data_IF_730152603446
#
_entry.id   IF_730152603446
#
_cell.length_a   1.000
_cell.length_b   1.000
_cell.length_c   1.000
_cell.angle_alpha   90.00
_cell.angle_beta   90.00
_cell.angle_gamma   90.00
#
_symmetry.space_group_name_H-M   'P 1'
#
loop_
_entity.id
_entity.type
_entity.pdbx_description
1 polymer ?
#
# COMPACT_ATOMS: atom_id res chain seq x y z
N UNK A 1 -14.69 0.99 -7.68
CA UNK A 1 -14.46 1.35 -6.20
C UNK A 1 -13.46 0.25 -6.01
N UNK A 2 -12.33 0.55 -4.63
CA UNK A 2 -11.58 -0.59 -4.72
C UNK A 2 -11.02 -0.78 -3.33
N UNK A 3 -10.83 -1.71 -3.18
CA UNK A 3 -10.77 -2.37 -1.75
C UNK A 3 -9.11 -3.21 -1.52
N UNK A 4 -8.78 -2.43 -0.96
CA UNK A 4 -7.21 -2.40 -0.31
C UNK A 4 -6.90 -3.39 0.30
N UNK A 5 -5.96 -4.60 0.81
CA UNK A 5 -5.82 -5.80 1.44
C UNK A 5 -4.52 -5.57 1.31
N UNK A 6 -3.49 -5.24 2.83
CA UNK A 6 -2.19 -4.99 3.06
C UNK A 6 -2.15 -6.53 3.75
N UNK A 7 -1.14 -7.05 3.05
CA UNK A 7 -0.78 -8.22 4.16
C UNK A 7 0.65 -8.29 4.32
N UNK A 8 1.33 -8.42 5.82
CA UNK A 8 2.69 -8.69 5.78
C UNK A 8 3.49 -10.06 5.79
N UNK A 9 4.03 -9.86 4.82
CA UNK A 9 5.15 -11.22 4.33
C UNK A 9 5.50 -12.47 5.00
N UNK A 10 5.72 -11.73 6.12
CA UNK A 10 6.35 -12.32 7.33
C UNK A 10 5.47 -12.75 8.90
N UNK A 11 4.39 -11.91 8.66
CA UNK A 11 3.65 -11.80 9.23
C UNK A 11 2.04 -12.26 9.53
N UNK A 12 1.02 -12.64 10.89
CA UNK A 12 -0.27 -12.76 11.17
C UNK A 12 -0.88 -11.60 10.94
N UNK A 13 -0.84 -10.54 10.51
CA UNK A 13 -1.32 -9.62 10.21
C UNK A 13 -1.96 -8.70 8.83
N UNK A 14 -3.22 -8.54 8.17
CA UNK A 14 -3.86 -8.03 7.61
C UNK A 14 -4.79 -6.94 8.00
N UNK A 15 -4.46 -6.43 6.97
CA UNK A 15 -5.54 -4.71 6.94
C UNK A 15 -5.98 -4.50 5.52
N UNK A 16 -7.71 -4.38 6.22
CA UNK A 16 -8.20 -4.65 4.56
C UNK A 16 -9.25 -3.07 4.91
N UNK A 17 -9.13 -2.16 4.11
CA UNK A 17 -9.88 -1.31 3.42
C UNK A 17 -10.44 -0.86 2.43
N UNK A 18 -11.47 -0.32 2.43
CA UNK A 18 -12.26 -0.06 1.41
C UNK A 18 -12.26 1.42 0.69
N UNK A 19 -12.27 1.99 -0.28
CA UNK A 19 -11.82 3.54 -0.41
C UNK A 19 -12.72 3.92 -1.75
N UNK A 20 -13.56 4.66 -1.62
CA UNK A 20 -14.36 5.04 -2.62
C UNK A 20 -13.78 5.53 -3.41
N UNK A 21 -12.85 5.28 -4.15
CA UNK A 21 -12.10 5.79 -5.48
C UNK A 21 -12.17 4.81 -6.64
N UNK A 22 -11.66 5.10 -7.56
CA UNK A 22 -11.40 4.21 -9.24
C UNK A 22 -9.73 4.03 -9.22
N UNK A 23 -9.15 5.18 -8.76
CA UNK A 23 -7.48 5.52 -8.96
C UNK A 23 -7.38 4.36 -7.44
N UNK A 24 -6.02 3.35 -8.17
CA UNK A 24 -5.47 2.83 -7.22
C UNK A 24 -4.23 2.99 -6.19
N UNK A 25 -3.92 3.90 -6.79
CA UNK A 25 -2.87 4.75 -5.53
C UNK A 25 -3.33 6.07 -4.91
N UNK A 26 -4.66 6.28 -4.81
CA UNK A 26 -5.01 7.19 -4.21
C UNK A 26 -6.27 5.90 -3.51
N UNK A 27 -6.30 4.78 -3.54
CA UNK A 27 -6.74 4.06 -2.20
C UNK A 27 -5.65 3.20 -1.46
N UNK A 28 -4.60 3.50 -2.17
CA UNK A 28 -3.53 2.63 -1.23
C UNK A 28 -2.80 3.74 -0.21
N UNK A 29 -3.08 5.41 -0.98
CA UNK A 29 -2.92 6.03 0.09
C UNK A 29 -4.16 6.27 1.33
N UNK A 30 -5.04 6.42 1.23
CA UNK A 30 -6.02 5.89 2.19
C UNK A 30 -6.26 5.13 3.13
N UNK A 31 -5.80 4.03 2.38
CA UNK A 31 -5.57 2.91 3.26
C UNK A 31 -4.60 2.43 4.21
N UNK A 32 -3.16 3.22 4.04
CA UNK A 32 -1.98 3.68 4.31
C UNK A 32 -2.23 4.93 5.67
N UNK A 33 -3.09 5.72 5.40
CA UNK A 33 -3.53 7.29 6.50
C UNK A 33 -4.19 6.49 7.33
N UNK A 34 -5.30 5.16 7.09
CA UNK A 34 -6.09 4.95 7.97
C UNK A 34 -5.66 4.00 9.06
N UNK A 35 -4.66 2.79 8.26
CA UNK A 35 -3.96 2.09 9.01
C UNK A 35 -2.51 2.61 9.90
N UNK A 36 -2.46 3.07 9.20
CA UNK A 36 -0.89 3.59 9.76
C UNK A 36 -0.43 5.45 9.82
N UNK A 37 -1.49 6.05 10.71
CA UNK A 37 -1.45 7.30 10.48
C UNK A 37 0.05 8.02 11.08
N UNK A 38 1.36 7.62 11.24
CA UNK A 38 2.47 8.02 11.56
C UNK A 38 3.01 7.89 10.35
N UNK A 39 2.45 8.65 9.62
CA UNK A 39 3.22 9.27 7.90
C UNK A 39 3.82 7.76 7.51
N UNK A 40 3.42 6.56 7.38
CA UNK A 40 3.87 5.60 6.81
C UNK A 40 4.22 5.59 4.96
N UNK A 41 4.64 5.15 4.28
CA UNK A 41 4.72 5.13 2.64
C UNK A 41 4.75 3.62 2.28
N UNK A 42 3.64 3.51 1.45
CA UNK A 42 3.77 2.34 0.44
C UNK A 42 5.01 2.12 -0.36
N UNK A 43 6.09 1.54 -0.67
CA UNK A 43 7.14 1.68 -1.72
C UNK A 43 6.83 0.16 -2.32
N UNK A 44 6.83 0.55 -3.66
CA UNK A 44 6.34 -1.11 -4.51
C UNK A 44 7.83 -1.47 -4.52
N UNK A 45 8.29 -2.23 -4.97
CA UNK A 45 9.65 -3.61 -5.19
C UNK A 45 9.95 -3.24 -6.89
N UNK A 46 8.65 -3.05 -7.36
CA UNK A 46 8.92 -2.89 -8.84
C UNK A 46 8.59 -1.99 -9.00
N UNK A 47 9.39 -0.35 -8.32
CA UNK A 47 8.84 0.60 -8.99
C UNK A 47 8.69 0.97 -10.69
N UNK A 48 9.30 0.33 -11.26
CA UNK A 48 8.92 0.60 -12.98
C UNK A 48 7.74 -0.07 -13.52
N UNK A 49 7.32 -1.14 -12.89
CA UNK A 49 6.23 -1.75 -13.55
C UNK A 49 4.92 -1.59 -12.73
N UNK A 50 5.59 -0.67 -11.59
CA UNK A 50 4.19 -0.44 -10.05
C UNK A 50 2.57 0.80 -11.20
N UNK A 51 3.48 1.44 -11.69
CA UNK A 51 2.30 2.02 -12.65
C UNK A 51 1.27 1.08 -13.77
N UNK A 52 1.82 0.45 -14.33
CA UNK A 52 0.84 -0.35 -15.34
C UNK A 52 0.41 -1.62 -14.13
N UNK A 53 0.64 -1.91 -12.94
CA UNK A 53 -0.09 -2.73 -11.94
C UNK A 53 -1.46 -1.87 -11.64
N UNK A 54 -1.08 -0.71 -11.28
CA UNK A 54 -1.71 0.15 -10.50
C UNK A 54 -3.23 0.57 -11.73
N UNK A 55 -2.80 0.31 -13.01
CA UNK A 55 -3.59 0.99 -14.00
C UNK A 55 -4.47 -0.04 -14.15
N UNK A 56 -4.29 -1.38 -14.41
CA UNK A 56 -4.38 -2.70 -14.58
C UNK A 56 -5.92 -3.19 -13.24
N UNK A 57 -5.49 -2.70 -12.23
CA UNK A 57 -6.60 -2.72 -11.59
C UNK A 57 -7.96 -2.47 -11.46
N UNK A 58 -8.39 -1.73 -12.68
CA UNK A 58 -9.53 -0.98 -13.57
C UNK A 58 -10.13 -2.35 -14.79
N UNK A 59 -8.79 -3.06 -15.01
CA UNK A 59 -9.47 -3.81 -15.93
C UNK A 59 -9.33 -5.72 -15.91
N UNK A 60 -8.67 -5.37 -14.50
CA UNK A 60 -7.84 -6.73 -14.02
C UNK A 60 -8.78 -6.77 -12.61
N UNK A 61 -9.17 -8.24 -12.43
CA UNK A 61 -9.64 -8.38 -10.98
C UNK A 61 -7.92 -8.85 -9.52
N UNK A 62 -8.31 -8.24 -9.14
CA UNK A 62 -7.59 -8.64 -7.64
C UNK A 62 -5.95 -8.18 -8.19
N UNK A 63 -5.20 -7.53 -8.69
CA UNK A 63 -3.93 -7.02 -9.01
C UNK A 63 -3.05 -7.33 -7.49
N UNK A 64 -2.15 -7.33 -7.47
CA UNK A 64 -1.27 -7.69 -6.66
C UNK A 64 0.13 -7.18 -6.96
N UNK A 65 0.54 -6.67 -5.70
CA UNK A 65 2.12 -5.66 -5.51
C UNK A 65 2.40 -6.06 -4.46
N UNK A 66 3.97 -6.04 -4.59
CA UNK A 66 4.98 -6.47 -3.05
C UNK A 66 5.30 -5.29 -3.07
N UNK A 67 5.95 -4.91 -1.56
CA UNK A 67 6.98 -3.52 -1.35
C UNK A 67 7.14 -3.57 0.08
N UNK A 68 7.06 -2.63 0.36
CA UNK A 68 7.68 -2.33 1.95
C UNK A 68 6.74 -1.34 2.48
N UNK A 69 6.49 -1.51 3.20
CA UNK A 69 6.23 0.10 4.35
C UNK A 69 7.06 0.61 4.89
N UNK A 70 7.26 2.20 4.31
CA UNK A 70 8.54 2.66 5.03
C UNK A 70 7.96 3.48 6.19
N UNK A 71 8.53 3.42 7.05
CA UNK A 71 8.33 4.51 8.66
C UNK A 71 8.91 5.33 9.21
N UNK A 72 8.51 6.32 9.75
CA UNK A 72 9.27 7.73 9.83
C UNK A 72 9.94 7.14 11.40
N UNK A 73 11.27 7.49 11.57
CA UNK A 73 12.24 7.24 13.18
C UNK A 73 12.78 8.10 13.39
N UNK A 74 12.50 9.03 14.06
CA UNK A 74 13.28 10.20 14.94
C UNK A 74 14.41 10.05 15.30
N UNK A 75 15.71 10.38 15.11
CA UNK A 75 17.07 10.48 15.36
C UNK A 75 17.76 11.53 15.64
N UNK A 76 18.15 11.94 16.89
CA UNK A 76 18.48 13.52 17.35
C UNK A 76 17.71 14.64 15.78
N UNK A 77 16.47 14.61 16.56
CA UNK A 77 15.89 15.40 15.92
C UNK A 77 15.58 15.65 14.64
N UNK A 78 15.67 15.16 13.77
CA UNK A 78 16.10 14.74 12.13
C UNK A 78 14.55 13.25 12.13
N UNK A 79 14.12 13.04 11.44
CA UNK A 79 13.48 12.34 10.66
C UNK A 79 13.68 12.00 9.52
N UNK A 80 14.15 10.61 9.79
CA UNK A 80 14.17 9.63 8.46
C UNK A 80 13.05 8.66 8.50
N UNK A 81 12.79 8.83 6.90
CA UNK A 81 12.13 7.19 6.74
C UNK A 81 13.08 6.25 6.64
N UNK A 82 12.54 5.19 7.06
CA UNK A 82 13.26 4.17 7.14
C UNK A 82 12.39 2.76 7.04
N UNK A 83 13.32 2.09 5.68
CA UNK A 83 12.42 0.74 5.35
C UNK A 83 12.24 -0.30 6.16
N UNK A 84 10.84 -0.40 6.70
CA UNK A 84 10.05 -1.08 7.55
C UNK A 84 9.49 -2.56 6.76
N UNK A 85 8.68 -3.31 7.03
CA UNK A 85 8.02 -4.61 6.79
C UNK A 85 7.50 -4.43 5.36
N UNK A 86 7.94 -5.74 4.98
CA UNK A 86 7.07 -6.08 3.47
C UNK A 86 5.96 -6.93 3.79
N UNK A 87 5.64 -6.09 2.46
CA UNK A 87 4.40 -6.56 2.59
C UNK A 87 3.65 -6.43 0.83
N UNK A 88 2.54 -7.15 1.12
CA UNK A 88 1.63 -7.35 -0.19
C UNK A 88 0.39 -6.71 -0.50
N UNK A 89 0.19 -5.97 -0.92
CA UNK A 89 -1.08 -5.08 -1.66
C UNK A 89 -1.60 -5.78 -2.34
N UNK A 90 -2.80 -5.84 -1.96
CA UNK A 90 -3.76 -6.32 -3.08
C UNK A 90 -4.68 -5.37 -3.13
N UNK A 91 -5.11 -5.74 -4.76
CA UNK A 91 -6.35 -4.50 -5.18
C UNK A 91 -7.25 -5.10 -5.60
N UNK A 92 -8.66 -4.96 -5.22
CA UNK A 92 -9.40 -5.25 -6.15
C UNK A 92 -10.78 -4.68 -6.18
N UNK A 93 -11.26 -4.27 -7.42
CA UNK A 93 -12.11 -3.34 -8.16
C UNK A 93 -13.64 -3.94 -7.43
N UNK A 94 -13.98 -3.30 -6.34
CA UNK A 94 -15.38 -3.43 -6.28
C UNK A 94 -16.53 -2.83 -7.46
N UNK A 95 -17.39 -3.47 -7.79
CA UNK A 95 -18.43 -3.02 -8.72
C UNK A 95 -18.83 -1.39 -8.05
#
# INVERSE_FOLDING_TARGET
>A
MITVIIFEMNGWREWTHRARTKDAQTAIIRAMNKHFPRSYHFVPDDIDNAPVLFESVTRTPNVKITGHIWKPMWNRGICWSVKGPSVIVTLIQGD
#
